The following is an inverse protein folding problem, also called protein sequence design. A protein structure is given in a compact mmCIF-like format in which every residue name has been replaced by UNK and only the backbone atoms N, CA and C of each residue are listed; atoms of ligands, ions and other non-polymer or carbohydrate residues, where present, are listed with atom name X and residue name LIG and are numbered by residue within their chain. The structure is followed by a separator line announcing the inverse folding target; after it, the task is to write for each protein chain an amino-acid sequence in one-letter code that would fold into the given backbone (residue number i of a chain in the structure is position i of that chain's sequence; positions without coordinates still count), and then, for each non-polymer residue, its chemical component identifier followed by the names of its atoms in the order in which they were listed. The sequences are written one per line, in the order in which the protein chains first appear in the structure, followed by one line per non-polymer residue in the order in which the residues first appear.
data_IF_850202206092
#
_entry.id   IF_850202206092
#
_cell.length_a   1.000
_cell.length_b   1.000
_cell.length_c   1.000
_cell.angle_alpha   90.00
_cell.angle_beta   90.00
_cell.angle_gamma   90.00
#
_symmetry.space_group_name_H-M   'P 1'
#
loop_
_entity.id
_entity.type
_entity.pdbx_description
1 polymer ?
#
# COMPACT_ATOMS: atom_id res chain seq x y z
N UNK A 1 -3.12 -12.79 27.76
CA UNK A 1 -2.51 -12.57 25.80
C UNK A 1 -1.89 -11.27 25.82
N UNK A 2 -0.71 -11.22 25.83
CA UNK A 2 0.04 -9.98 25.73
C UNK A 2 -0.05 -9.11 23.98
N UNK A 3 -1.03 -7.91 23.58
CA UNK A 3 -0.94 -7.53 22.46
C UNK A 3 0.72 -7.41 21.93
N UNK A 4 0.29 -7.96 21.00
CA UNK A 4 2.52 -7.87 20.06
C UNK A 4 2.15 -6.54 19.54
N UNK A 5 2.15 -5.31 20.12
CA UNK A 5 2.36 -3.75 19.46
C UNK A 5 3.42 -4.37 18.05
N UNK A 6 2.42 -3.94 17.12
CA UNK A 6 2.79 -4.48 15.57
C UNK A 6 2.59 -3.59 14.70
N UNK A 7 3.31 -2.48 13.92
CA UNK A 7 3.23 -1.41 12.76
C UNK A 7 2.34 -2.10 11.80
N UNK A 8 1.36 -1.64 11.15
CA UNK A 8 0.60 -2.32 10.57
C UNK A 8 0.39 -0.85 9.43
N UNK A 9 1.01 -1.04 7.94
CA UNK A 9 1.39 0.01 6.99
C UNK A 9 0.76 -0.46 5.74
N UNK A 10 -0.21 0.96 5.22
CA UNK A 10 -1.37 0.06 4.47
C UNK A 10 -0.53 1.40 3.54
N UNK A 11 -0.06 0.79 2.29
CA UNK A 11 0.04 1.77 1.21
C UNK A 11 -1.13 2.00 0.06
N UNK A 12 -0.92 3.11 -0.06
CA UNK A 12 -2.49 3.68 -1.13
C UNK A 12 -1.94 4.49 -2.54
N UNK A 13 -1.34 3.95 -3.84
CA UNK A 13 -0.90 4.99 -4.58
C UNK A 13 -2.18 4.79 -6.06
N UNK A 14 -1.74 5.43 -7.14
CA UNK A 14 -2.85 5.31 -8.14
C UNK A 14 -1.75 4.51 -9.05
N UNK A 15 -0.71 5.04 -9.07
CA UNK A 15 0.62 4.00 -10.13
C UNK A 15 1.02 2.87 -9.42
N UNK A 16 1.07 1.86 -10.00
CA UNK A 16 1.54 0.72 -9.43
C UNK A 16 3.10 0.94 -9.29
N UNK A 17 3.55 1.26 -10.42
CA UNK A 17 5.17 1.58 -10.24
C UNK A 17 6.26 2.04 -9.03
N UNK A 18 5.08 3.03 -8.64
CA UNK A 18 5.33 3.81 -7.53
C UNK A 18 5.35 3.01 -6.04
N UNK A 19 4.69 2.43 -6.25
CA UNK A 19 4.10 1.55 -5.20
C UNK A 19 4.83 0.21 -4.94
N UNK A 20 4.99 -0.30 -5.80
CA UNK A 20 5.99 -1.18 -5.86
C UNK A 20 7.58 -0.76 -5.39
N UNK A 21 7.90 0.00 -6.15
CA UNK A 21 9.10 0.48 -5.57
C UNK A 21 9.01 0.91 -3.95
N UNK A 22 8.44 1.61 -3.70
CA UNK A 22 8.38 2.10 -2.30
C UNK A 22 8.43 0.94 -1.33
N UNK A 23 7.13 0.32 -1.52
CA UNK A 23 6.95 -1.03 -1.21
C UNK A 23 8.28 -2.12 -0.84
N UNK A 24 8.90 -2.15 -1.66
CA UNK A 24 10.50 -3.19 -1.91
C UNK A 24 11.78 -2.20 -0.89
N UNK A 25 11.26 -0.88 -0.76
CA UNK A 25 12.52 -0.16 -0.45
C UNK A 25 12.00 0.15 1.65
N UNK A 26 10.99 0.19 1.62
CA UNK A 26 9.97 -0.31 2.64
C UNK A 26 10.75 -1.53 3.42
N UNK A 27 10.53 -2.32 2.94
CA UNK A 27 10.75 -3.98 3.03
C UNK A 27 12.63 -4.01 3.53
N UNK A 28 13.20 -3.81 2.30
CA UNK A 28 14.39 -3.81 2.52
C UNK A 28 14.58 -2.69 3.58
N UNK A 29 14.32 -1.74 4.24
CA UNK A 29 14.66 -0.64 5.39
C UNK A 29 14.26 -1.62 6.74
N UNK A 30 13.27 -2.62 6.64
CA UNK A 30 13.35 -2.77 8.01
C UNK A 30 13.71 -4.79 7.93
N UNK A 31 13.86 -5.01 7.04
CA UNK A 31 15.06 -6.04 6.68
C UNK A 31 16.56 -5.63 7.46
N UNK A 32 17.17 -4.57 7.53
CA UNK A 32 18.34 -4.02 7.96
C UNK A 32 18.48 -4.01 9.05
N UNK A 33 17.20 -3.21 9.62
CA UNK A 33 17.08 -3.17 11.29
C UNK A 33 16.63 -5.08 11.84
N UNK A 34 16.36 -5.50 11.18
CA UNK A 34 16.47 -7.20 12.17
C UNK A 34 15.37 -7.35 12.48
N UNK A 35 14.04 -6.57 11.91
CA UNK A 35 12.84 -6.60 12.30
C UNK A 35 11.89 -7.58 11.73
N UNK A 36 10.79 -8.57 12.16
CA UNK A 36 9.97 -9.43 11.51
C UNK A 36 9.35 -8.68 10.91
N UNK A 37 9.29 -9.38 9.27
CA UNK A 37 8.48 -9.24 8.25
C UNK A 37 7.12 -9.72 7.54
N UNK A 38 5.86 -9.44 8.30
CA UNK A 38 5.10 -9.92 6.79
C UNK A 38 4.86 -9.09 5.86
N UNK A 39 5.53 -9.73 4.73
CA UNK A 39 5.85 -9.30 3.21
C UNK A 39 4.95 -8.30 2.91
N UNK A 40 4.62 -7.72 1.83
CA UNK A 40 3.88 -7.10 1.20
C UNK A 40 2.49 -7.91 0.53
N UNK A 41 1.28 -7.85 1.10
CA UNK A 41 -0.01 -8.15 1.11
C UNK A 41 -0.51 -6.99 0.04
N UNK A 42 -1.21 -8.01 -1.38
CA UNK A 42 -1.75 -6.97 -2.13
C UNK A 42 -3.12 -6.74 -1.56
N UNK A 43 -3.79 -5.92 -1.34
CA UNK A 43 -5.32 -5.71 -1.26
C UNK A 43 -6.13 -5.71 -2.57
N UNK A 44 -7.50 -5.83 -3.00
CA UNK A 44 -8.05 -5.11 -4.08
C UNK A 44 -8.24 -4.15 -4.33
N UNK A 45 -7.74 -3.36 -5.73
CA UNK A 45 -7.93 -2.40 -5.52
C UNK A 45 -9.57 -1.61 -5.88
N UNK A 46 -9.52 -0.97 -5.62
CA UNK A 46 -10.62 0.08 -5.15
C UNK A 46 -10.86 1.34 -6.22
N UNK A 47 -11.77 0.50 -7.22
CA UNK A 47 -12.29 1.43 -8.23
C UNK A 47 -13.30 2.32 -8.27
N UNK A 48 -13.34 3.57 -8.33
CA UNK A 48 -14.43 4.50 -8.43
C UNK A 48 -14.56 4.95 -9.94
N UNK A 49 -16.30 4.41 -10.35
CA UNK A 49 -16.18 5.54 -11.81
C UNK A 49 -17.32 6.53 -11.30
N UNK A 50 -17.08 7.73 -12.16
CA UNK A 50 -17.52 9.11 -12.37
C UNK A 50 -18.19 9.47 -13.43
N UNK A 51 -19.19 9.59 -13.50
CA UNK A 51 -19.77 10.43 -15.29
C UNK A 51 -20.05 11.37 -15.04
N UNK A 52 -19.80 12.12 -15.75
CA UNK A 52 -19.64 13.71 -16.29
C UNK A 52 -20.44 14.11 -17.32
N UNK A 53 -21.41 14.53 -17.31
CA UNK A 53 -21.99 15.47 -18.25
C UNK A 53 -20.95 15.86 -19.50
N UNK A 54 -21.27 15.10 -20.69
CA UNK A 54 -20.14 16.10 -21.70
C UNK A 54 -20.15 17.25 -22.17
N UNK A 55 -21.71 17.85 -21.68
CA UNK A 55 -21.84 18.84 -22.39
C UNK A 55 -23.04 20.20 -21.63
N UNK A 56 -23.27 21.02 -21.32
CA UNK A 56 -24.27 21.71 -21.06
C UNK A 56 -25.67 21.51 -21.83
N UNK A 57 -25.68 21.57 -23.04
CA UNK A 57 -26.47 21.13 -24.25
C UNK A 57 -27.02 19.90 -24.86
#
# INVERSE_FOLDING_TARGET
MAQKQGIRIRLKAFDHAVLDNESRKIVETVVRTAATVRGPIPLPTDKHRYTVIRGPH
#
